data_IF_279373528351
#
_entry.id   IF_279373528351
#
_cell.length_a   1.000
_cell.length_b   1.000
_cell.length_c   1.000
_cell.angle_alpha   90.00
_cell.angle_beta   90.00
_cell.angle_gamma   90.00
#
_symmetry.space_group_name_H-M   'P 1'
#
loop_
_entity.id
_entity.type
_entity.pdbx_description
1 polymer ?
#
# COMPACT_ATOMS: atom_id res chain seq x y z
N UNK A 1 -9.07 -11.38 2.09
CA UNK A 1 -10.01 -10.79 0.80
C UNK A 1 -9.58 -9.72 0.16
N UNK A 2 -8.84 -9.87 -0.73
CA UNK A 2 -7.86 -9.12 -1.13
C UNK A 2 -8.65 -7.35 -1.72
N UNK A 3 -7.77 -6.80 -0.97
CA UNK A 3 -8.53 -5.16 -1.55
C UNK A 3 -7.09 -4.57 -1.94
N UNK A 4 -7.92 -3.34 -2.77
CA UNK A 4 -7.12 -2.37 -3.66
C UNK A 4 -5.89 -1.56 -2.99
N UNK A 5 -4.79 -2.08 -3.45
CA UNK A 5 -3.55 -1.50 -2.28
C UNK A 5 -3.74 0.34 -2.04
N UNK A 6 -4.52 1.13 -2.84
CA UNK A 6 -4.97 2.29 -2.41
C UNK A 6 -5.76 2.24 -1.28
N UNK A 7 -6.68 1.88 -1.11
CA UNK A 7 -7.98 1.82 -0.18
C UNK A 7 -7.00 1.47 1.37
N UNK A 8 -6.50 0.28 1.17
CA UNK A 8 -5.27 -0.33 2.23
C UNK A 8 -5.19 0.47 2.91
N UNK A 9 -4.31 1.21 2.30
CA UNK A 9 -2.73 2.31 2.55
C UNK A 9 -4.27 3.67 3.16
N UNK A 10 -4.81 4.32 2.24
CA UNK A 10 -5.74 5.31 2.64
C UNK A 10 -6.25 5.33 4.05
N UNK A 11 -6.86 3.57 4.28
CA UNK A 11 -7.21 3.29 5.59
C UNK A 11 -6.71 3.71 6.45
N UNK A 12 -5.44 3.14 6.60
CA UNK A 12 -4.07 3.04 7.35
C UNK A 12 -3.48 4.40 7.51
N UNK A 13 -4.09 5.24 6.87
CA UNK A 13 -3.80 6.81 7.34
C UNK A 13 -2.15 7.35 6.52
N UNK A 14 -1.60 6.22 6.05
CA UNK A 14 -0.56 6.84 4.63
C UNK A 14 -1.08 7.54 3.91
N UNK A 15 -2.10 8.39 3.52
CA UNK A 15 -2.63 9.39 2.59
C UNK A 15 -3.47 8.80 2.22
N UNK A 16 -3.92 10.13 1.20
CA UNK A 16 -4.79 10.27 0.18
C UNK A 16 -5.23 9.07 -0.64
N UNK A 17 -6.15 8.49 -0.92
CA UNK A 17 -6.69 7.60 -2.32
C UNK A 17 -5.57 8.15 -3.35
N UNK A 18 -5.85 9.00 -3.78
CA UNK A 18 -4.95 10.02 -4.86
C UNK A 18 -3.30 9.89 -4.99
N UNK A 19 -2.93 10.13 -3.59
CA UNK A 19 -1.47 10.83 -3.62
C UNK A 19 -1.23 9.06 -3.70
N UNK A 20 -1.80 8.01 -3.19
CA UNK A 20 -1.58 7.02 -2.78
C UNK A 20 -1.49 6.39 -4.68
N UNK A 21 -2.12 6.45 -5.67
CA UNK A 21 -2.26 6.05 -6.50
C UNK A 21 -0.49 7.12 -7.69
N UNK A 22 -0.49 8.04 -7.44
CA UNK A 22 0.35 8.49 -7.93
C UNK A 22 1.62 8.34 -7.34
N UNK A 23 2.05 7.44 -6.03
CA UNK A 23 3.21 6.34 -5.77
C UNK A 23 3.23 5.50 -6.14
N UNK A 24 2.36 4.88 -6.50
CA UNK A 24 1.93 3.40 -7.15
C UNK A 24 2.27 3.72 -8.61
N UNK A 25 1.59 4.24 -9.17
CA UNK A 25 2.31 4.98 -10.90
C UNK A 25 3.89 5.35 -10.70
N UNK A 26 4.00 5.57 -10.05
CA UNK A 26 5.54 6.21 -9.78
C UNK A 26 6.50 4.92 -9.74
N UNK A 27 5.70 4.07 -9.00
CA UNK A 27 6.89 2.49 -8.68
C UNK A 27 7.35 3.03 -7.24
N UNK A 28 6.61 4.01 -6.48
CA UNK A 28 7.68 4.35 -5.20
C UNK A 28 6.98 3.39 -4.18
N UNK A 29 6.01 2.37 -4.67
CA UNK A 29 5.19 1.67 -3.53
C UNK A 29 5.82 0.40 -3.84
N UNK A 30 6.25 -0.65 -2.91
CA UNK A 30 6.85 -2.32 -2.87
C UNK A 30 5.82 -3.19 -1.79
N UNK A 31 5.54 -3.65 -2.25
CA UNK A 31 4.66 -4.85 -1.59
C UNK A 31 5.57 -5.99 -1.12
N UNK A 32 5.91 -6.42 0.12
CA UNK A 32 7.10 -7.70 0.08
C UNK A 32 7.72 -8.03 -0.89
N UNK A 33 8.57 -6.61 -1.49
CA UNK A 33 9.87 -6.90 -2.05
C UNK A 33 9.45 -6.43 -3.64
N UNK A 34 7.80 -6.57 -3.95
CA UNK A 34 7.32 -6.55 -5.50
C UNK A 34 7.23 -5.24 -5.80
N UNK A 35 7.41 -4.48 -6.76
CA UNK A 35 6.81 -2.96 -7.06
C UNK A 35 5.34 -3.37 -7.33
N UNK A 36 4.74 -2.77 -6.57
CA UNK A 36 2.84 -2.57 -6.80
C UNK A 36 3.00 -1.37 -7.70
N UNK A 37 2.00 -2.30 -8.83
CA UNK A 37 0.87 -0.75 -9.98
C UNK A 37 -0.23 -0.69 -9.67
N UNK A 38 -0.67 0.44 -10.67
CA UNK A 38 -1.86 0.84 -10.35
C UNK A 38 -3.00 -0.15 -10.55
N UNK A 39 -3.87 -0.21 -9.54
CA UNK A 39 -5.21 -1.48 -9.67
C UNK A 39 -4.02 -2.81 -9.01
N UNK A 40 -3.25 -3.21 -8.25
CA UNK A 40 -2.75 -4.13 -8.06
C UNK A 40 -3.49 -4.13 -6.08
N UNK A 41 -3.86 -5.54 -6.07
CA UNK A 41 -4.70 -5.78 -5.07
C UNK A 41 -4.19 -6.79 -3.92
N UNK A 42 -3.75 -6.13 -2.80
CA UNK A 42 -3.12 -6.32 -1.57
C UNK A 42 -3.77 -7.36 -0.57
N UNK A 43 -3.45 -7.97 0.25
CA UNK A 43 -4.11 -9.30 1.55
C UNK A 43 -3.58 -8.26 2.40
N UNK A 44 -4.09 -7.85 3.31
CA UNK A 44 -3.60 -7.29 4.41
C UNK A 44 -3.61 -8.21 5.79
N UNK A 45 -2.56 -8.85 5.48
CA UNK A 45 -1.81 -9.91 6.69
C UNK A 45 -1.27 -9.26 7.75
N UNK A 46 -1.87 -9.83 8.92
CA UNK A 46 -0.30 -9.43 9.84
C UNK A 46 0.69 -9.81 9.68
N UNK A 47 2.38 -8.79 9.38
CA UNK A 47 3.54 -9.01 9.12
C UNK A 47 3.55 -8.24 7.15
N UNK A 48 2.79 -8.13 6.65
CA UNK A 48 2.76 -7.28 5.27
C UNK A 48 3.47 -6.09 5.49
N UNK A 49 4.69 -6.45 4.70
CA UNK A 49 5.63 -5.28 4.31
C UNK A 49 5.52 -4.39 3.29
N UNK A 50 4.91 -2.92 3.39
CA UNK A 50 4.96 -2.04 2.56
C UNK A 50 5.81 -1.15 2.31
N UNK A 51 7.21 -0.79 1.52
CA UNK A 51 8.02 0.01 1.92
C UNK A 51 7.00 1.34 0.65
N UNK A 52 7.09 2.35 1.12
CA UNK A 52 7.05 3.95 0.45
C UNK A 52 7.83 4.47 -0.08
N UNK A 53 8.69 4.95 -0.74
CA UNK A 53 9.99 5.93 -1.21
C UNK A 53 10.79 5.15 -0.11
N UNK A 54 11.19 4.23 -0.15
CA UNK A 54 12.48 3.55 0.85
C UNK A 54 11.74 3.34 2.69
N UNK A 55 10.77 4.09 2.81
CA UNK A 55 9.82 3.66 4.52
C UNK A 55 9.07 2.61 4.22
N UNK A 56 9.43 2.09 5.29
CA UNK A 56 8.57 0.74 5.73
C UNK A 56 7.17 1.31 6.52
N UNK A 57 6.47 0.89 6.06
CA UNK A 57 4.77 1.41 6.31
C UNK A 57 4.03 0.03 7.28
N UNK A 58 3.75 0.27 8.05
CA UNK A 58 2.84 -1.17 8.86
C UNK A 58 1.67 -0.07 8.38
N UNK A 59 0.63 -1.15 7.83
CA UNK A 59 -1.05 -0.82 7.30
C UNK A 59 -1.38 -2.18 8.82
N UNK A 60 -2.09 -1.43 9.60
CA UNK A 60 -2.76 -2.15 10.36
C UNK A 60 -4.15 -2.03 10.34
N UNK A 61 -5.14 -3.05 9.82
CA UNK A 61 -6.28 -2.55 9.81
C UNK A 61 -6.95 -2.04 11.22
N UNK A 62 -7.15 -1.24 11.31
CA UNK A 62 -8.07 -1.01 12.21
C UNK A 62 -9.05 -1.19 12.25
N UNK A 63 -9.55 -2.27 13.29
CA UNK A 63 -10.87 -2.48 13.47
C UNK A 63 -11.79 -2.03 14.13
#
# INVERSE_FOLDING_TARGET
MSEKLQKVLARAGHGSRREIESKIEAGRVSVDGKVATLGDRVEVVPGLKIRIDGHLISVKESR
#
